data_IF_083844371631
#
_entry.id   IF_083844371631
#
_cell.length_a   1.000
_cell.length_b   1.000
_cell.length_c   1.000
_cell.angle_alpha   90.00
_cell.angle_beta   90.00
_cell.angle_gamma   90.00
#
_symmetry.space_group_name_H-M   'P 1'
#
loop_
_entity.id
_entity.type
_entity.pdbx_description
1 polymer ?
#
# COMPACT_ATOMS: atom_id res chain seq x y z
N UNK A 1 -24.28 -54.00 -75.27
CA UNK A 1 -23.77 -52.96 -76.09
C UNK A 1 -22.50 -51.97 -74.92
N UNK A 2 -21.50 -52.33 -75.51
CA UNK A 2 -19.56 -51.82 -75.03
C UNK A 2 -19.62 -50.94 -73.89
N UNK A 3 -18.66 -51.09 -73.26
CA UNK A 3 -17.35 -51.89 -73.14
C UNK A 3 -16.27 -51.22 -71.71
N UNK A 4 -16.41 -52.32 -70.71
CA UNK A 4 -15.19 -52.01 -70.37
C UNK A 4 -14.06 -50.49 -69.79
N UNK A 5 -13.54 -50.48 -68.66
CA UNK A 5 -12.40 -49.92 -68.01
C UNK A 5 -12.66 -48.20 -68.61
N UNK A 6 -12.32 -47.51 -67.06
CA UNK A 6 -10.78 -46.91 -67.37
C UNK A 6 -10.77 -45.84 -65.63
N UNK A 7 -10.05 -46.61 -64.94
CA UNK A 7 -9.21 -45.39 -63.61
C UNK A 7 -8.87 -44.33 -64.43
N UNK A 8 -8.76 -42.88 -63.89
CA UNK A 8 -8.50 -41.93 -64.29
C UNK A 8 -8.24 -40.91 -62.88
N UNK A 9 -6.69 -41.25 -62.16
CA UNK A 9 -6.52 -40.92 -60.92
C UNK A 9 -6.01 -39.50 -61.59
N UNK A 10 -6.64 -38.48 -60.61
CA UNK A 10 -6.11 -37.29 -60.47
C UNK A 10 -5.81 -36.72 -59.24
N UNK A 11 -4.74 -36.66 -59.12
CA UNK A 11 -4.16 -36.34 -57.78
C UNK A 11 -4.70 -34.80 -57.98
N UNK A 12 -5.18 -34.51 -56.61
CA UNK A 12 -5.79 -33.16 -55.89
C UNK A 12 -4.77 -33.23 -54.68
N UNK A 13 -3.58 -32.86 -55.10
CA UNK A 13 -2.81 -32.17 -54.13
C UNK A 13 -3.57 -30.92 -53.79
N UNK A 14 -4.24 -31.24 -52.32
CA UNK A 14 -4.59 -30.11 -51.87
C UNK A 14 -3.50 -29.40 -50.71
N UNK A 15 -2.85 -28.74 -51.07
CA UNK A 15 -2.08 -27.97 -50.74
C UNK A 15 -1.95 -27.33 -48.88
N UNK A 16 -2.06 -28.65 -47.87
CA UNK A 16 -2.02 -28.13 -46.01
C UNK A 16 -1.33 -26.94 -46.48
N UNK A 17 -1.94 -26.19 -46.40
CA UNK A 17 -0.76 -24.55 -45.76
C UNK A 17 -0.74 -24.89 -44.51
N UNK A 18 0.51 -25.06 -44.13
CA UNK A 18 0.95 -25.19 -42.78
C UNK A 18 0.93 -23.40 -42.13
N UNK A 19 -0.39 -23.09 -41.76
CA UNK A 19 -0.53 -21.81 -41.39
C UNK A 19 -2.17 -21.56 -40.61
N UNK A 20 -2.77 -22.29 -40.33
CA UNK A 20 -3.70 -22.36 -39.32
C UNK A 20 -4.16 -22.70 -38.61
N UNK A 21 -3.73 -23.83 -37.30
CA UNK A 21 -4.03 -24.34 -36.52
C UNK A 21 -2.69 -23.70 -35.51
N UNK A 22 -2.36 -22.42 -35.36
CA UNK A 22 -1.55 -22.05 -34.21
C UNK A 22 -1.47 -20.54 -33.84
N UNK A 23 -2.84 -20.06 -33.52
CA UNK A 23 -3.39 -18.94 -33.18
C UNK A 23 -4.22 -18.68 -32.31
N UNK A 24 -4.30 -19.43 -31.80
CA UNK A 24 -5.07 -20.36 -30.41
C UNK A 24 -4.48 -20.54 -28.83
N UNK A 25 -3.56 -20.97 -28.85
CA UNK A 25 -2.96 -21.31 -27.91
C UNK A 25 -1.33 -20.54 -27.50
N UNK A 26 -1.68 -19.20 -27.85
CA UNK A 26 -0.31 -18.41 -26.91
C UNK A 26 -0.77 -16.86 -26.33
N UNK A 27 -2.26 -16.75 -26.21
CA UNK A 27 -2.68 -15.88 -24.96
C UNK A 27 -1.90 -16.19 -23.88
N UNK A 28 -0.70 -16.20 -23.58
CA UNK A 28 -0.25 -16.01 -22.21
C UNK A 28 -1.34 -15.27 -21.89
N UNK A 29 -2.12 -15.62 -20.38
CA UNK A 29 -2.92 -14.87 -20.01
C UNK A 29 -2.69 -13.60 -18.89
N UNK A 30 -2.59 -12.56 -20.04
CA UNK A 30 -1.45 -11.00 -19.70
C UNK A 30 -1.67 -11.41 -17.88
N UNK A 31 -0.83 -10.94 -17.14
CA UNK A 31 -0.51 -10.78 -15.96
C UNK A 31 -1.96 -10.61 -15.34
N UNK A 32 -2.71 -11.26 -14.72
CA UNK A 32 -3.88 -10.52 -14.22
C UNK A 32 -3.57 -9.40 -13.56
N UNK A 33 -4.26 -8.28 -13.52
CA UNK A 33 -3.75 -7.23 -12.98
C UNK A 33 -4.59 -7.37 -11.65
N UNK A 34 -4.09 -7.09 -10.56
CA UNK A 34 -5.04 -7.62 -9.06
C UNK A 34 -6.11 -6.62 -9.09
N UNK A 35 -5.29 -5.14 -9.42
CA UNK A 35 -6.12 -3.74 -9.32
C UNK A 35 -7.54 -4.36 -10.27
N UNK A 36 -7.50 -4.59 -11.41
CA UNK A 36 -8.55 -4.68 -12.51
C UNK A 36 -9.60 -6.23 -11.89
N UNK A 37 -8.92 -7.04 -10.87
CA UNK A 37 -9.77 -7.84 -10.70
C UNK A 37 -10.40 -7.21 -9.39
N UNK A 38 -10.19 -6.60 -8.34
CA UNK A 38 -11.07 -5.99 -7.67
C UNK A 38 -11.39 -5.51 -7.57
N UNK A 39 -11.03 -4.27 -8.91
CA UNK A 39 -12.36 -3.31 -9.23
C UNK A 39 -13.78 -3.91 -10.05
N UNK A 40 -13.24 -5.16 -10.66
CA UNK A 40 -14.40 -5.90 -11.32
C UNK A 40 -15.14 -6.60 -10.30
N UNK A 41 -14.34 -7.44 -9.22
CA UNK A 41 -15.52 -8.15 -7.88
C UNK A 41 -16.18 -6.70 -7.18
N UNK A 42 -15.86 -5.54 -6.81
CA UNK A 42 -16.14 -4.57 -6.00
C UNK A 42 -17.63 -3.69 -7.35
N UNK A 43 -17.28 -3.93 -8.57
CA UNK A 43 -18.46 -3.47 -9.02
C UNK A 43 -19.69 -4.69 -9.15
N UNK A 44 -19.44 -5.57 -9.19
CA UNK A 44 -20.48 -6.80 -9.04
C UNK A 44 -21.27 -7.16 -7.84
N UNK A 45 -20.13 -7.07 -6.53
CA UNK A 45 -20.91 -6.92 -4.77
C UNK A 45 -19.53 -5.82 -4.17
N UNK A 46 -20.36 -4.80 -4.06
CA UNK A 46 -19.86 -3.30 -3.43
C UNK A 46 -20.07 -3.62 -1.52
N UNK A 47 -20.13 -4.63 -1.29
CA UNK A 47 -20.83 -5.20 0.35
C UNK A 47 -19.88 -5.89 0.88
N UNK A 48 -18.83 -6.68 0.23
CA UNK A 48 -17.50 -7.18 0.05
C UNK A 48 -16.80 -6.28 1.07
N UNK A 49 -16.24 -6.50 2.25
CA UNK A 49 -15.69 -5.60 3.19
C UNK A 49 -13.85 -5.54 2.55
N UNK A 50 -13.79 -7.16 2.54
CA UNK A 50 -12.07 -7.27 2.41
C UNK A 50 -11.71 -6.99 0.94
N UNK A 51 -12.64 -7.15 -0.04
CA UNK A 51 -12.44 -6.46 -1.73
C UNK A 51 -12.53 -5.25 -1.39
N UNK A 52 -13.35 -4.02 -1.27
CA UNK A 52 -13.12 -3.04 -0.60
C UNK A 52 -11.78 -2.28 0.00
N UNK A 53 -11.13 -3.02 0.84
CA UNK A 53 -10.16 -2.78 2.20
C UNK A 53 -8.97 -2.94 0.73
N UNK A 54 -8.96 -3.87 0.54
CA UNK A 54 -7.58 -4.61 -0.62
C UNK A 54 -8.11 -3.93 -1.87
N UNK A 55 -8.88 -3.09 -2.53
CA UNK A 55 -9.06 -2.06 -3.49
C UNK A 55 -8.77 -0.92 -2.78
N UNK A 56 -8.67 -0.50 -2.13
CA UNK A 56 -8.50 0.50 -1.44
C UNK A 56 -7.03 0.70 -1.07
N UNK A 57 -6.33 -0.20 -0.44
CA UNK A 57 -5.17 -0.26 -0.32
C UNK A 57 -4.11 -0.13 -1.89
N UNK A 58 -4.77 -1.00 -2.54
CA UNK A 58 -4.09 -1.09 -4.10
C UNK A 58 -4.27 0.31 -4.63
N UNK A 59 -5.19 0.87 -4.36
CA UNK A 59 -5.58 2.86 -5.07
C UNK A 59 -3.94 3.17 -4.23
N UNK A 60 -4.36 3.35 -2.97
CA UNK A 60 -2.77 4.05 -2.20
C UNK A 60 -1.29 3.67 -2.95
N UNK A 61 -1.62 2.33 -3.60
CA UNK A 61 0.01 1.70 -4.02
C UNK A 61 0.00 2.43 -4.94
N UNK A 62 -0.67 2.65 -6.22
CA UNK A 62 -1.28 3.13 -7.48
C UNK A 62 -0.99 4.32 -7.57
N UNK A 63 -1.24 5.54 -6.17
CA UNK A 63 -1.22 7.10 -6.63
C UNK A 63 -2.49 7.51 -6.42
N UNK A 64 -3.71 6.39 -6.35
CA UNK A 64 -4.85 6.65 -6.61
C UNK A 64 -5.45 7.26 -5.28
N UNK A 65 -5.43 8.46 -4.55
CA UNK A 65 -6.15 8.46 -3.18
C UNK A 65 -7.31 8.88 -3.31
N UNK A 66 -7.67 9.48 -4.54
CA UNK A 66 -9.27 9.84 -5.10
C UNK A 66 -10.20 8.42 -4.62
N UNK A 67 -9.86 7.70 -5.28
CA UNK A 67 -10.53 5.94 -5.70
C UNK A 67 -10.64 5.38 -4.20
N UNK A 68 -9.01 5.59 -3.87
CA UNK A 68 -8.96 4.85 -2.43
C UNK A 68 -10.04 5.47 -1.13
N UNK A 69 -10.16 6.89 -1.05
CA UNK A 69 -11.31 7.75 -0.06
C UNK A 69 -12.82 6.68 -0.24
N UNK A 70 -13.07 6.64 -1.72
CA UNK A 70 -14.59 6.36 -1.62
C UNK A 70 -14.72 4.67 -2.02
N UNK A 71 -13.56 4.40 -1.34
CA UNK A 71 -13.75 2.51 -1.28
C UNK A 71 -13.38 2.29 0.03
N UNK A 72 -12.80 2.70 0.56
CA UNK A 72 -12.55 2.90 2.03
C UNK A 72 -13.29 3.45 2.77
N UNK A 73 -14.22 4.57 2.13
CA UNK A 73 -15.55 5.29 3.12
C UNK A 73 -16.72 4.53 2.82
N UNK A 74 -16.48 3.47 1.82
CA UNK A 74 -17.76 1.93 2.15
C UNK A 74 -17.62 1.45 2.98
N UNK A 75 -15.69 0.81 3.53
CA UNK A 75 -15.98 0.01 4.19
C UNK A 75 -15.67 0.24 5.85
N UNK A 76 -15.45 1.49 5.81
CA UNK A 76 -15.93 1.72 7.07
C UNK A 76 -17.09 1.36 7.36
N UNK A 77 -17.89 2.05 6.96
CA UNK A 77 -19.91 1.46 6.88
C UNK A 77 -19.75 0.40 7.14
N UNK A 78 -19.83 -0.36 6.63
CA UNK A 78 -19.88 -2.00 6.83
C UNK A 78 -19.49 -2.34 8.04
N UNK A 79 -18.22 -2.18 8.38
CA UNK A 79 -16.88 -2.45 9.27
C UNK A 79 -16.53 -1.50 10.21
N UNK A 80 -17.61 -0.75 11.03
CA UNK A 80 -17.32 0.58 11.89
C UNK A 80 -16.37 0.39 12.74
N UNK A 81 -16.45 -0.98 13.55
CA UNK A 81 -15.47 -1.16 13.86
C UNK A 81 -14.34 -1.74 13.83
N UNK A 82 -13.83 -1.91 12.74
CA UNK A 82 -12.80 -2.35 11.56
C UNK A 82 -11.49 -1.23 11.59
N UNK A 83 -10.39 -0.82 12.59
CA UNK A 83 -9.61 0.53 12.65
C UNK A 83 -9.01 0.98 11.49
N UNK A 84 -8.56 -0.51 10.44
CA UNK A 84 -7.95 -0.48 9.78
C UNK A 84 -8.24 0.43 8.67
N UNK A 85 -9.49 -0.13 8.44
CA UNK A 85 -9.97 0.78 7.23
C UNK A 85 -10.30 2.17 7.69
N UNK A 86 -10.31 2.45 8.34
CA UNK A 86 -10.83 4.10 8.86
C UNK A 86 -9.01 4.93 9.00
N UNK A 87 -7.83 4.07 9.32
CA UNK A 87 -7.04 4.34 9.11
C UNK A 87 -6.13 4.69 7.94
N UNK A 88 -7.01 3.86 6.88
CA UNK A 88 -6.15 3.90 5.52
C UNK A 88 -6.82 4.77 4.84
N UNK A 89 -8.16 5.66 5.31
CA UNK A 89 -9.28 6.54 4.50
C UNK A 89 -8.32 7.66 5.72
N UNK A 90 -7.66 8.01 6.66
CA UNK A 90 -6.98 8.97 7.07
C UNK A 90 -5.55 9.05 5.79
N UNK A 91 -4.63 7.93 5.95
CA UNK A 91 -4.08 7.80 5.06
C UNK A 91 -3.87 8.30 3.35
N UNK A 92 -5.32 7.90 3.21
CA UNK A 92 -5.63 8.50 1.65
C UNK A 92 -6.17 10.30 1.52
N UNK A 93 -6.49 10.47 2.94
CA UNK A 93 -7.10 11.76 2.82
C UNK A 93 -5.48 12.85 2.81
N UNK A 94 -4.65 12.21 3.66
CA UNK A 94 -3.24 12.82 3.96
C UNK A 94 -2.48 12.84 2.47
N UNK A 95 -2.74 11.61 1.35
CA UNK A 95 -2.12 11.50 0.20
C UNK A 95 -2.61 12.97 -0.85
N UNK A 96 -4.09 12.88 -0.66
CA UNK A 96 -4.83 13.63 -1.39
C UNK A 96 -4.29 15.91 -0.86
N UNK A 97 -3.45 15.67 0.65
CA UNK A 97 -3.39 16.97 0.91
C UNK A 97 -4.65 17.30 1.61
N UNK A 98 -5.38 16.67 1.96
CA UNK A 98 -6.34 16.50 3.19
C UNK A 98 -6.26 16.81 4.67
N UNK A 99 -4.83 17.62 5.47
CA UNK A 99 -4.71 16.82 6.51
C UNK A 99 -5.69 16.92 8.03
N UNK A 100 -6.80 17.78 7.86
CA UNK A 100 -7.73 17.79 8.72
C UNK A 100 -8.62 16.50 8.81
N UNK A 101 -9.21 16.01 7.44
CA UNK A 101 -9.88 15.40 7.74
C UNK A 101 -9.16 13.59 8.03
N UNK A 102 -7.66 13.84 7.32
CA UNK A 102 -6.73 12.63 7.89
C UNK A 102 -6.52 12.60 9.11
N UNK A 103 -6.15 13.60 10.00
CA UNK A 103 -6.19 13.75 11.44
C UNK A 103 -7.91 13.00 12.82
N UNK A 104 -8.93 13.73 11.61
CA UNK A 104 -10.28 12.91 11.86
C UNK A 104 -10.35 11.69 11.88
N UNK A 105 -10.09 11.21 10.43
CA UNK A 105 -9.89 9.83 11.06
C UNK A 105 -9.35 8.76 11.54
N UNK A 106 -7.82 9.67 11.89
CA UNK A 106 -7.05 8.67 13.10
C UNK A 106 -7.52 8.73 14.21
N UNK A 107 -8.36 9.80 14.80
CA UNK A 107 -9.21 9.86 16.26
C UNK A 107 -9.94 9.01 16.50
N UNK A 108 -10.88 8.80 14.86
CA UNK A 108 -12.21 8.06 14.87
C UNK A 108 -11.44 6.29 15.13
N UNK A 109 -10.37 5.98 14.32
CA UNK A 109 -9.73 5.03 14.51
C UNK A 109 -8.98 4.63 16.06
N UNK A 110 -8.79 5.50 16.36
CA UNK A 110 -8.11 5.55 18.12
C UNK A 110 -9.21 5.57 19.33
N UNK A 111 -10.71 6.25 18.60
CA UNK A 111 -11.76 5.87 19.79
C UNK A 111 -12.23 4.45 19.46
N UNK A 112 -12.23 3.36 18.83
CA UNK A 112 -12.32 2.11 18.29
C UNK A 112 -10.71 1.23 19.20
N UNK A 113 -10.33 2.07 18.75
CA UNK A 113 -8.88 0.61 19.35
C UNK A 113 -7.89 1.80 19.56
N UNK A 114 -7.56 2.39 20.88
CA UNK A 114 -6.79 3.14 21.48
C UNK A 114 -5.85 2.55 21.26
N UNK A 115 -4.85 1.63 21.80
CA UNK A 115 -3.90 1.02 21.16
C UNK A 115 -3.24 0.65 20.26
N UNK A 116 -4.10 1.49 18.76
CA UNK A 116 -3.47 1.08 17.50
C UNK A 116 -2.33 1.74 17.29
N UNK A 117 -1.15 1.47 17.43
CA UNK A 117 0.07 2.43 17.20
C UNK A 117 0.24 2.97 15.86
N UNK A 118 -0.55 2.13 14.62
CA UNK A 118 -0.46 3.00 13.33
C UNK A 118 -1.11 4.44 13.39
N UNK A 119 -2.04 4.75 13.90
CA UNK A 119 -3.00 5.48 14.33
C UNK A 119 -2.59 6.45 14.66
N UNK A 120 -1.73 6.22 16.14
CA UNK A 120 -0.86 6.77 16.90
C UNK A 120 0.21 7.65 16.20
N UNK A 121 1.20 6.89 15.68
CA UNK A 121 1.76 6.91 14.72
C UNK A 121 1.47 8.43 13.54
N UNK A 122 0.82 7.74 13.13
CA UNK A 122 -0.10 9.00 12.12
C UNK A 122 -0.66 10.27 12.45
N UNK A 123 -1.08 10.08 13.57
CA UNK A 123 -1.54 11.26 14.51
C UNK A 123 -0.41 11.76 14.43
N UNK A 124 0.45 11.20 15.65
CA UNK A 124 1.43 12.29 15.83
C UNK A 124 2.51 13.12 15.07
N UNK A 125 2.33 12.18 13.83
CA UNK A 125 3.13 13.01 12.54
C UNK A 125 2.35 14.03 11.72
N UNK A 126 0.79 14.02 12.15
CA UNK A 126 0.23 15.11 11.93
C UNK A 126 0.03 16.21 12.74
N UNK A 127 0.26 15.91 14.01
CA UNK A 127 0.43 16.80 15.25
C UNK A 127 1.63 17.55 15.25
N UNK A 128 2.79 17.01 14.74
CA UNK A 128 4.14 17.36 14.62
C UNK A 128 3.98 18.09 13.53
N UNK A 129 3.68 18.17 11.79
CA UNK A 129 3.53 19.03 10.93
C UNK A 129 2.58 20.53 11.20
N UNK A 130 1.46 20.12 12.31
CA UNK A 130 1.17 21.59 12.77
C UNK A 130 1.65 22.34 14.06
N UNK A 131 3.73 21.89 14.11
CA UNK A 131 3.91 22.61 15.09
C UNK A 131 3.96 22.14 16.50
N UNK A 132 3.39 21.16 16.91
CA UNK A 132 2.74 20.32 18.27
C UNK A 132 3.60 19.56 18.97
N UNK A 133 5.02 20.33 18.60
CA UNK A 133 6.32 19.16 18.52
C UNK A 133 6.32 18.10 19.59
N UNK A 134 6.05 18.50 21.49
CA UNK A 134 6.25 17.98 22.38
C UNK A 134 4.45 17.01 22.55
N UNK A 135 3.89 17.42 22.04
CA UNK A 135 2.65 16.36 21.97
C UNK A 135 2.65 15.39 21.29
N UNK A 136 3.50 15.12 19.74
CA UNK A 136 3.58 14.31 19.08
C UNK A 136 4.70 13.68 19.57
N UNK A 137 5.94 13.91 20.00
CA UNK A 137 6.74 12.99 20.81
C UNK A 137 6.73 12.46 21.48
N UNK A 138 5.72 12.97 22.99
CA UNK A 138 5.13 12.34 23.97
C UNK A 138 4.19 11.03 23.41
N UNK A 139 3.21 11.16 22.35
CA UNK A 139 2.89 10.21 21.84
C UNK A 139 3.56 9.09 21.67
N UNK A 140 4.39 9.15 20.50
CA UNK A 140 5.51 8.39 20.07
C UNK A 140 6.18 7.69 21.00
N UNK A 141 6.71 8.33 22.08
CA UNK A 141 7.06 7.58 23.24
C UNK A 141 6.32 6.46 24.30
N UNK A 142 5.28 6.88 24.35
CA UNK A 142 4.11 5.96 24.72
C UNK A 142 4.07 5.14 24.00
N UNK A 143 4.01 5.14 22.38
CA UNK A 143 4.24 3.98 21.05
C UNK A 143 4.96 2.97 21.44
N UNK A 144 6.21 3.95 21.88
CA UNK A 144 7.16 2.86 22.09
C UNK A 144 7.43 2.10 23.60
N UNK A 145 6.67 2.58 24.01
CA UNK A 145 6.52 1.81 25.63
C UNK A 145 5.74 0.95 25.60
N UNK A 146 4.68 1.05 25.07
CA UNK A 146 3.78 -0.28 24.98
C UNK A 146 4.06 -1.20 23.92
N UNK A 147 4.63 -0.86 22.71
CA UNK A 147 5.37 -1.54 21.89
C UNK A 147 6.30 -1.80 21.17
N UNK A 148 7.44 -2.22 22.08
CA UNK A 148 9.22 -1.68 22.03
C UNK A 148 9.25 -2.10 20.32
N UNK A 149 8.62 -3.11 19.55
CA UNK A 149 8.86 -3.33 17.93
C UNK A 149 8.16 -2.97 16.82
N UNK A 150 7.34 -1.43 17.79
CA UNK A 150 6.74 -0.33 16.25
C UNK A 150 7.40 0.48 15.97
N UNK A 151 8.16 0.21 14.39
CA UNK A 151 9.06 0.63 13.87
C UNK A 151 8.35 1.83 13.18
N UNK A 152 7.09 2.05 13.27
CA UNK A 152 6.35 3.54 12.81
C UNK A 152 6.96 4.29 13.44
N UNK A 153 6.72 3.84 14.86
CA UNK A 153 7.29 5.16 16.24
C UNK A 153 8.37 5.17 15.83
N UNK A 154 9.50 4.67 15.96
CA UNK A 154 10.71 4.79 15.40
C UNK A 154 10.85 5.88 14.68
N UNK A 155 10.63 5.03 13.62
CA UNK A 155 10.33 6.03 12.53
C UNK A 155 10.20 7.86 12.72
N UNK A 156 9.23 7.95 12.89
CA UNK A 156 8.31 8.89 12.96
C UNK A 156 9.40 9.67 14.60
N UNK A 157 9.79 9.47 15.34
CA UNK A 157 10.81 10.08 16.27
C UNK A 157 11.95 10.46 15.92
N UNK A 158 12.57 9.80 15.04
CA UNK A 158 13.98 10.03 14.41
C UNK A 158 13.35 11.34 13.38
N UNK A 159 12.67 11.05 12.73
CA UNK A 159 12.09 12.93 11.95
C UNK A 159 12.16 13.95 12.94
N UNK A 160 10.86 13.48 13.65
CA UNK A 160 10.75 14.44 14.53
C UNK A 160 12.42 15.47 15.51
N UNK A 161 13.79 14.42 15.63
CA UNK A 161 14.60 14.41 16.31
C UNK A 161 15.78 15.32 15.02
N UNK A 162 15.41 14.80 14.13
CA UNK A 162 16.35 15.37 12.85
C UNK A 162 15.91 16.94 12.76
N UNK A 163 14.60 17.41 12.37
CA UNK A 163 13.82 18.18 12.21
C UNK A 163 14.75 19.24 13.50
N UNK A 164 14.42 18.73 14.99
CA UNK A 164 15.01 20.03 15.89
C UNK A 164 16.68 19.69 15.65
N UNK A 165 17.41 19.07 14.81
CA UNK A 165 18.97 19.05 14.99
C UNK A 165 19.45 18.06 16.21
N UNK A 166 18.94 17.40 16.39
CA UNK A 166 19.44 16.49 17.21
C UNK A 166 19.51 15.33 17.03
N UNK A 167 20.47 15.17 15.78
CA UNK A 167 20.77 13.87 14.77
C UNK A 167 21.94 12.83 15.26
N UNK A 168 22.10 12.91 16.40
CA UNK A 168 22.50 11.78 17.13
C UNK A 168 21.33 10.58 17.75
N UNK A 169 20.50 11.65 17.94
CA UNK A 169 19.11 10.82 18.83
C UNK A 169 18.27 10.31 17.11
N UNK A 170 17.98 11.16 16.36
CA UNK A 170 17.37 10.73 15.19
C UNK A 170 18.56 9.05 14.68
N UNK A 171 19.71 8.99 14.63
CA UNK A 171 20.02 7.98 14.32
C UNK A 171 19.89 7.13 15.22
N UNK A 172 19.40 7.03 15.95
CA UNK A 172 19.48 6.14 17.29
C UNK A 172 18.17 5.60 17.05
N UNK A 173 17.32 6.40 16.81
CA UNK A 173 15.82 5.76 16.31
C UNK A 173 15.44 5.18 15.44
N UNK A 174 16.34 5.78 14.00
CA UNK A 174 16.73 5.19 12.89
C UNK A 174 16.80 3.46 13.08
N UNK A 175 18.13 3.64 13.45
CA UNK A 175 18.89 2.08 13.84
C UNK A 175 17.96 1.41 14.01
N UNK A 176 16.94 1.66 15.48
CA UNK A 176 16.34 0.60 15.36
C UNK A 176 15.04 0.28 13.90
N UNK A 177 14.42 1.25 13.30
CA UNK A 177 13.81 0.55 12.57
C UNK A 177 14.69 -0.38 11.29
N UNK A 178 15.68 0.05 10.94
CA UNK A 178 16.37 -1.08 10.65
C UNK A 178 17.04 -2.50 11.01
N UNK A 179 16.53 -2.21 12.93
CA UNK A 179 16.92 -3.65 13.46
C UNK A 179 14.95 -4.15 13.76
N UNK A 180 14.33 -4.02 13.65
CA UNK A 180 12.87 -4.46 13.68
C UNK A 180 12.48 -4.76 12.15
N UNK A 181 12.66 -4.05 11.08
CA UNK A 181 12.40 -4.11 9.95
C UNK A 181 12.95 -3.70 8.91
N UNK A 182 13.98 -4.53 8.72
CA UNK A 182 14.68 -4.04 7.39
C UNK A 182 14.39 -4.47 6.57
N UNK A 183 13.44 -4.97 6.17
CA UNK A 183 12.86 -5.11 4.49
C UNK A 183 11.64 -3.78 4.15
N UNK A 184 11.39 -2.93 5.10
CA UNK A 184 10.40 -1.81 4.81
C UNK A 184 10.77 -0.85 4.42
N UNK A 185 9.79 -0.12 3.43
CA UNK A 185 9.97 0.77 3.27
C UNK A 185 10.75 2.01 3.81
N UNK A 186 10.41 1.95 4.93
CA UNK A 186 10.88 3.17 6.15
C UNK A 186 12.50 2.57 6.43
N UNK A 187 12.70 1.59 6.42
CA UNK A 187 14.32 1.69 6.65
C UNK A 187 14.92 1.79 5.64
N UNK A 188 14.55 2.15 4.07
CA UNK A 188 15.09 2.44 2.73
C UNK A 188 15.82 3.88 3.25
N UNK A 189 14.19 4.64 3.77
CA UNK A 189 14.45 5.96 3.92
C UNK A 189 15.17 6.12 4.92
N UNK A 190 15.02 5.16 6.65
CA UNK A 190 16.35 5.71 7.63
C UNK A 190 17.29 5.41 7.46
N UNK A 191 18.08 4.35 6.58
CA UNK A 191 19.24 4.03 5.73
C UNK A 191 19.72 5.67 5.04
N UNK A 192 19.30 5.90 4.31
CA UNK A 192 19.68 7.08 3.48
C UNK A 192 19.68 8.48 4.38
N UNK A 193 18.96 8.55 5.34
CA UNK A 193 19.06 9.10 6.41
C UNK A 193 19.97 9.59 7.55
N UNK A 194 20.37 8.18 7.52
CA UNK A 194 21.64 7.72 8.76
C UNK A 194 22.26 8.40 8.25
N UNK A 195 22.93 8.04 6.89
CA UNK A 195 24.09 8.22 5.44
C UNK A 195 24.22 9.80 5.68
N UNK A 196 23.22 10.07 5.51
CA UNK A 196 23.19 12.00 5.62
C UNK A 196 23.54 12.57 6.97
N UNK A 197 23.12 12.03 7.59
CA UNK A 197 23.42 12.79 9.23
C UNK A 197 24.67 12.35 9.72
N UNK A 198 25.13 11.24 9.04
CA UNK A 198 26.19 10.60 9.99
C UNK A 198 27.57 11.48 9.91
N UNK A 199 27.33 12.15 8.79
CA UNK A 199 28.64 13.58 8.38
C UNK A 199 28.19 14.58 9.49
N UNK A 200 27.71 14.64 9.93
CA UNK A 200 27.46 16.22 10.49
C UNK A 200 27.66 15.75 12.09
N UNK A 201 27.80 14.58 12.60
CA UNK A 201 27.84 14.09 13.84
C UNK A 201 29.29 13.23 14.37
N UNK A 202 30.14 13.42 13.08
CA UNK A 202 31.71 12.75 13.05
C UNK A 202 31.85 13.99 13.70
N UNK A 203 33.39 13.65 14.60
CA UNK A 203 34.07 14.74 15.44
C UNK A 203 34.92 14.92 14.68
#
# INVERSE_FOLDING_TARGET
MKRTLALCITLFVAAVLPGAVRAADNAKSAPVDSLSLLERAVARDSSNFDNLYHLGVMYLDRDRPSEAIKVFGKATKLRPDDQRATVNLGVAFDALGQPAQAQEQYRNALKVAPRDSVAKCRLASSLYAQGKYSEAMGMLREVIQEKPRSYCAYFTLGVAFADAGIYRDAIRMWQQVLRIAPTSPEAVSAKESIEVLQKFVQP
#
